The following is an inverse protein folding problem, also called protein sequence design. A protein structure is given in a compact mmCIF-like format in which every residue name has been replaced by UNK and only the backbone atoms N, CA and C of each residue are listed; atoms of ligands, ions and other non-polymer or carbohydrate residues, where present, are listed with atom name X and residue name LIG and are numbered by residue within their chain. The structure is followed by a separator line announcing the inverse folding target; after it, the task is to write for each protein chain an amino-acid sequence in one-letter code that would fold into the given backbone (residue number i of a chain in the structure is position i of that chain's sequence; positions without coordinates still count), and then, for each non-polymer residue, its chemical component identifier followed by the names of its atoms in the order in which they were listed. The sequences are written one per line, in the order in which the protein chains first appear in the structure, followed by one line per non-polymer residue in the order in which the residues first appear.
data_IF_280352450530
#
_entry.id   IF_280352450530
#
_cell.length_a   1.000
_cell.length_b   1.000
_cell.length_c   1.000
_cell.angle_alpha   90.00
_cell.angle_beta   90.00
_cell.angle_gamma   90.00
#
_symmetry.space_group_name_H-M   'P 1'
#
loop_
_entity.id
_entity.type
_entity.pdbx_description
1 polymer ?
#
# COMPACT_ATOMS: atom_id res chain seq x y z
N UNK A 1 -17.98 -20.26 4.04
CA UNK A 1 -18.96 -19.54 5.03
C UNK A 1 -19.13 -18.47 3.94
N UNK A 2 -20.16 -17.87 3.63
CA UNK A 2 -20.46 -16.61 2.52
C UNK A 2 -20.36 -15.31 3.73
N UNK A 3 -19.18 -14.83 3.58
CA UNK A 3 -19.21 -13.44 4.13
C UNK A 3 -20.30 -12.28 3.94
N UNK A 4 -20.82 -11.45 4.31
CA UNK A 4 -21.58 -10.52 4.58
C UNK A 4 -21.16 -9.23 5.59
N UNK A 5 -21.70 -7.92 4.83
CA UNK A 5 -21.61 -7.13 6.16
C UNK A 5 -21.85 -7.04 7.52
N UNK A 6 -22.71 -7.76 7.94
CA UNK A 6 -22.95 -8.21 9.02
C UNK A 6 -22.15 -9.45 9.46
N UNK A 7 -20.75 -10.12 8.73
CA UNK A 7 -20.28 -10.55 9.15
C UNK A 7 -18.97 -10.57 10.64
N UNK A 8 -18.69 -11.02 11.42
CA UNK A 8 -17.98 -10.34 12.62
C UNK A 8 -16.09 -10.76 12.20
N UNK A 9 -15.53 -9.84 12.59
CA UNK A 9 -14.19 -9.67 11.96
C UNK A 9 -13.50 -11.12 12.35
N UNK A 10 -14.06 -11.68 13.80
CA UNK A 10 -13.50 -12.91 14.48
C UNK A 10 -13.57 -13.80 13.30
N UNK A 11 -15.09 -13.79 12.94
CA UNK A 11 -15.25 -15.05 12.00
C UNK A 11 -14.24 -14.84 10.68
N UNK A 12 -14.07 -14.18 10.05
CA UNK A 12 -13.14 -13.60 9.09
C UNK A 12 -11.75 -14.21 9.65
N UNK A 13 -11.55 -13.80 10.52
CA UNK A 13 -9.74 -14.46 11.21
C UNK A 13 -10.22 -16.01 11.53
N UNK A 14 -11.34 -16.51 11.72
CA UNK A 14 -11.25 -17.76 11.86
C UNK A 14 -11.87 -18.83 10.38
N UNK A 15 -11.84 -18.01 9.42
CA UNK A 15 -12.30 -18.76 8.24
C UNK A 15 -11.11 -19.53 7.73
N UNK A 16 -11.44 -21.02 7.79
CA UNK A 16 -10.36 -22.01 7.11
C UNK A 16 -9.09 -21.38 5.91
N UNK A 17 -9.82 -20.98 4.64
CA UNK A 17 -9.50 -20.31 3.67
C UNK A 17 -8.77 -18.82 3.57
N UNK A 18 -9.26 -18.67 5.18
CA UNK A 18 -7.99 -17.41 5.36
C UNK A 18 -7.05 -17.68 6.38
N UNK A 19 -6.88 -18.53 7.08
CA UNK A 19 -5.74 -18.32 8.02
C UNK A 19 -4.39 -18.46 7.49
N UNK A 20 -4.02 -18.54 6.03
CA UNK A 20 -2.51 -18.52 5.73
C UNK A 20 -2.30 -16.44 5.58
N UNK A 21 -3.31 -16.38 5.13
CA UNK A 21 -3.37 -14.52 5.24
C UNK A 21 -3.71 -13.57 6.69
N UNK A 22 -4.50 -14.30 7.12
CA UNK A 22 -5.26 -13.63 7.92
C UNK A 22 -4.07 -12.35 9.29
N UNK A 23 -2.98 -12.79 9.22
CA UNK A 23 -2.53 -12.05 10.18
C UNK A 23 -1.85 -10.97 9.33
N UNK A 24 -2.05 -11.01 8.07
CA UNK A 24 -1.76 -10.04 7.05
C UNK A 24 -3.29 -8.97 6.37
N UNK A 25 -3.86 -9.43 6.73
CA UNK A 25 -5.24 -8.63 6.68
C UNK A 25 -4.94 -7.16 6.98
N UNK A 26 -4.95 -7.19 8.25
CA UNK A 26 -4.42 -5.74 8.77
C UNK A 26 -3.68 -6.96 9.97
N UNK A 27 -1.72 -5.82 9.51
CA UNK A 27 -0.77 -6.41 10.45
C UNK A 27 -0.62 -4.98 11.21
N UNK A 28 -0.03 -5.12 12.38
CA UNK A 28 0.59 -4.35 13.14
C UNK A 28 -0.27 -4.48 14.08
N UNK A 29 -0.36 -3.67 15.21
CA UNK A 29 -0.81 -3.47 16.19
C UNK A 29 -1.77 -4.91 16.55
N UNK A 30 -2.96 -4.30 17.46
CA UNK A 30 -3.77 -5.43 17.83
C UNK A 30 -5.08 -5.08 17.60
N UNK A 31 -5.37 -4.83 16.14
CA UNK A 31 -6.54 -4.64 15.03
C UNK A 31 -8.27 -5.35 15.47
N UNK A 32 -7.88 -7.06 15.37
CA UNK A 32 -8.86 -7.74 15.76
C UNK A 32 -8.57 -8.70 16.48
N UNK A 33 -7.80 -8.43 18.08
CA UNK A 33 -8.22 -8.57 19.17
C UNK A 33 -9.08 -7.39 19.73
N UNK A 34 -9.13 -6.15 19.55
CA UNK A 34 -9.72 -5.00 20.18
C UNK A 34 -11.10 -4.45 19.13
N UNK A 35 -11.32 -5.37 18.03
CA UNK A 35 -12.31 -5.00 17.12
C UNK A 35 -12.75 -6.33 16.70
N UNK A 36 -12.31 -7.51 17.23
CA UNK A 36 -13.24 -8.81 16.65
C UNK A 36 -14.57 -9.12 16.94
N UNK A 37 -15.46 -8.67 17.32
CA UNK A 37 -17.09 -8.54 17.97
C UNK A 37 -17.68 -7.45 16.42
N UNK A 38 -17.12 -6.65 16.06
CA UNK A 38 -17.52 -5.86 15.12
C UNK A 38 -17.60 -6.66 14.01
N UNK A 39 -19.07 -6.02 13.05
CA UNK A 39 -19.41 -6.52 11.90
C UNK A 39 -18.55 -5.81 11.13
N UNK A 40 -18.61 -6.06 10.00
CA UNK A 40 -18.21 -5.02 8.85
C UNK A 40 -19.01 -3.69 8.29
N UNK A 41 -20.57 -4.21 8.52
CA UNK A 41 -21.34 -2.53 8.70
C UNK A 41 -20.99 -1.70 9.78
N UNK A 42 -20.66 -2.27 11.07
CA UNK A 42 -20.26 -2.00 12.39
C UNK A 42 -18.16 -1.09 11.87
N UNK A 43 -18.07 -1.58 11.10
CA UNK A 43 -16.55 -1.18 11.40
C UNK A 43 -16.91 0.29 10.24
N UNK A 44 -17.77 0.37 8.95
CA UNK A 44 -17.61 1.45 8.38
C UNK A 44 -18.52 2.29 8.91
N UNK A 45 -19.20 2.12 10.00
CA UNK A 45 -20.08 2.89 11.07
C UNK A 45 -18.51 3.86 11.85
N UNK A 46 -17.64 3.10 12.11
CA UNK A 46 -16.46 3.67 12.81
C UNK A 46 -15.34 4.53 11.70
N UNK A 47 -15.26 4.32 10.82
CA UNK A 47 -14.44 4.51 9.62
C UNK A 47 -15.45 4.71 8.57
N UNK A 48 -15.56 5.84 8.20
CA UNK A 48 -17.02 5.97 6.97
C UNK A 48 -16.24 5.51 5.60
N UNK A 49 -15.08 5.62 5.33
CA UNK A 49 -13.79 5.39 4.13
C UNK A 49 -13.81 4.07 4.14
N UNK A 50 -14.00 3.58 5.02
CA UNK A 50 -14.02 2.05 4.99
C UNK A 50 -15.04 1.50 4.57
N UNK A 51 -15.47 1.36 3.49
CA UNK A 51 -16.94 0.79 2.83
C UNK A 51 -16.89 -1.09 3.02
N UNK A 52 -17.67 -1.42 3.43
CA UNK A 52 -17.91 -2.86 3.61
C UNK A 52 -18.22 -3.41 2.50
N UNK A 53 -18.41 -3.39 1.69
CA UNK A 53 -18.63 -3.73 0.08
C UNK A 53 -17.15 -3.62 -0.59
N UNK A 54 -16.47 -3.10 -0.23
CA UNK A 54 -14.97 -2.76 -1.06
C UNK A 54 -14.83 -4.28 -0.36
N UNK A 55 -14.79 -3.73 0.95
CA UNK A 55 -13.66 -5.35 2.30
C UNK A 55 -14.40 -6.66 1.91
N UNK A 56 -15.61 -6.70 1.26
CA UNK A 56 -16.12 -8.19 1.40
C UNK A 56 -15.82 -8.15 -0.23
N UNK A 57 -15.85 -7.36 -1.17
CA UNK A 57 -15.06 -7.45 -2.54
C UNK A 57 -13.79 -8.11 -2.60
N UNK A 58 -12.60 -7.77 -2.05
CA UNK A 58 -11.67 -7.91 -1.63
C UNK A 58 -11.25 -9.16 -1.19
N UNK A 59 -12.22 -9.89 0.29
CA UNK A 59 -11.96 -11.06 1.04
C UNK A 59 -12.57 -11.84 -0.16
N UNK A 60 -13.91 -11.91 -0.53
CA UNK A 60 -14.50 -12.84 -1.84
C UNK A 60 -13.06 -13.00 -2.35
N UNK A 61 -12.08 -12.62 -3.42
CA UNK A 61 -11.33 -12.62 -4.02
C UNK A 61 -10.19 -13.73 -3.70
N UNK A 62 -9.89 -13.75 -2.13
CA UNK A 62 -9.64 -15.03 -1.29
C UNK A 62 -10.14 -16.16 -1.68
N UNK A 63 -11.72 -16.25 -2.08
CA UNK A 63 -12.05 -17.67 -2.38
C UNK A 63 -11.79 -18.28 -3.19
N UNK A 64 -10.75 -17.38 -4.36
CA UNK A 64 -9.89 -18.13 -5.67
C UNK A 64 -8.86 -17.76 -5.04
N UNK A 65 -7.86 -19.23 -5.92
CA UNK A 65 -6.13 -19.18 -5.94
C UNK A 65 -5.50 -17.88 -5.16
N UNK A 66 -4.91 -18.26 -4.35
CA UNK A 66 -3.45 -17.46 -3.72
C UNK A 66 -2.62 -17.77 -2.83
N UNK A 67 -1.54 -17.13 -3.08
CA UNK A 67 -0.23 -17.89 -2.18
C UNK A 67 0.41 -16.94 -1.25
N UNK A 68 0.76 -16.72 -0.17
CA UNK A 68 1.18 -15.83 1.10
C UNK A 68 2.79 -16.68 0.92
N UNK A 69 3.77 -15.78 0.64
CA UNK A 69 5.06 -16.23 0.82
C UNK A 69 5.75 -15.25 2.32
N UNK A 70 6.65 -16.18 2.22
CA UNK A 70 7.80 -15.37 3.51
C UNK A 70 8.74 -14.82 2.20
N UNK A 71 9.26 -13.33 2.79
CA UNK A 71 9.79 -12.81 2.01
C UNK A 71 10.84 -13.30 2.53
N UNK A 72 11.44 -13.26 3.90
CA UNK A 72 12.60 -13.52 4.17
C UNK A 72 12.71 -14.84 4.55
N UNK A 73 13.98 -15.72 4.73
CA UNK A 73 13.82 -17.46 5.14
C UNK A 73 14.49 -17.37 6.04
N UNK A 74 14.15 -18.14 7.52
CA UNK A 74 14.81 -18.66 8.54
C UNK A 74 15.55 -17.48 9.39
N UNK A 75 15.18 -15.94 9.18
CA UNK A 75 15.49 -15.18 9.60
C UNK A 75 15.66 -15.32 11.77
N UNK A 76 16.27 -14.68 12.36
CA UNK A 76 16.25 -14.55 13.98
C UNK A 76 15.50 -13.92 14.00
N UNK A 77 15.29 -12.26 13.24
CA UNK A 77 14.29 -11.40 13.84
C UNK A 77 12.72 -11.26 13.66
N UNK A 78 12.29 -11.88 14.48
CA UNK A 78 10.86 -12.09 14.21
C UNK A 78 9.78 -10.73 13.16
N UNK A 79 10.22 -9.29 13.09
CA UNK A 79 9.64 -8.40 12.26
C UNK A 79 10.32 -8.66 11.09
N UNK A 80 11.02 -9.36 10.58
CA UNK A 80 11.38 -10.25 9.24
C UNK A 80 10.68 -11.04 9.16
N UNK A 81 10.65 -12.00 9.93
CA UNK A 81 9.65 -12.93 9.64
C UNK A 81 8.27 -12.75 9.36
N UNK A 82 7.40 -11.79 9.81
CA UNK A 82 6.20 -11.07 9.86
C UNK A 82 6.35 -10.16 8.22
N UNK A 83 7.05 -10.58 7.02
CA UNK A 83 7.14 -9.35 6.46
C UNK A 83 6.50 -10.61 5.63
N UNK A 84 5.43 -10.67 4.62
CA UNK A 84 4.78 -11.80 3.72
C UNK A 84 4.44 -11.10 2.42
N UNK A 85 4.12 -11.55 1.73
CA UNK A 85 3.73 -11.20 0.16
C UNK A 85 2.75 -11.95 -0.36
N UNK A 86 1.63 -11.55 -0.33
CA UNK A 86 0.48 -12.30 -0.92
C UNK A 86 0.15 -12.42 -2.52
N UNK A 87 0.48 -13.50 -3.53
CA UNK A 87 0.23 -13.47 -4.77
C UNK A 87 -1.35 -13.71 -4.79
N UNK A 88 -1.65 -12.81 -5.99
CA UNK A 88 -3.04 -12.56 -6.53
C UNK A 88 -2.71 -13.41 -7.91
N UNK A 89 -3.09 -14.32 -8.41
CA UNK A 89 -3.29 -14.35 -10.17
C UNK A 89 -4.24 -13.70 -10.52
N UNK A 90 -3.65 -13.24 -12.01
CA UNK A 90 -4.93 -12.84 -12.56
C UNK A 90 -5.56 -13.52 -12.97
N UNK A 91 -7.50 -13.69 -12.90
CA UNK A 91 -8.12 -14.54 -13.25
C UNK A 91 -8.16 -15.00 -14.69
N UNK A 92 -8.00 -13.61 -15.92
CA UNK A 92 -7.55 -14.80 -16.88
C UNK A 92 -6.21 -12.87 -17.24
N UNK A 93 -5.05 -13.78 -17.59
CA UNK A 93 -3.97 -12.89 -17.69
C UNK A 93 -4.15 -12.36 -19.09
N UNK A 94 -4.14 -10.74 -18.91
CA UNK A 94 -4.08 -9.84 -20.22
C UNK A 94 -2.68 -9.41 -20.40
N UNK A 95 -2.12 -8.68 -19.52
CA UNK A 95 -1.02 -8.04 -19.34
C UNK A 95 0.62 -9.15 -19.36
N UNK A 96 1.75 -8.35 -19.15
CA UNK A 96 2.68 -8.82 -18.58
C UNK A 96 3.15 -7.94 -17.52
N UNK A 97 2.86 -7.06 -17.39
CA UNK A 97 2.74 -5.86 -16.31
C UNK A 97 1.85 -6.45 -15.16
N UNK A 98 3.12 -6.89 -13.76
CA UNK A 98 2.18 -7.13 -12.57
C UNK A 98 2.34 -5.60 -12.03
N UNK A 99 1.97 -6.29 -10.31
CA UNK A 99 1.25 -5.15 -9.90
C UNK A 99 2.22 -5.30 -8.20
N UNK A 100 2.60 -4.60 -7.44
CA UNK A 100 3.11 -4.35 -6.13
C UNK A 100 1.94 -3.83 -5.41
N UNK A 101 1.89 -4.03 -4.20
CA UNK A 101 0.79 -3.21 -3.91
C UNK A 101 1.09 -2.70 -2.45
N UNK A 102 1.24 -1.45 -1.82
CA UNK A 102 1.46 -1.32 -0.59
C UNK A 102 0.15 -0.94 -0.08
N UNK A 103 -0.06 -1.21 1.08
CA UNK A 103 -1.28 -0.83 1.82
C UNK A 103 -0.37 0.54 2.82
N UNK A 104 -1.24 1.38 3.13
CA UNK A 104 -1.33 2.55 4.29
C UNK A 104 -1.31 1.93 5.79
N UNK A 105 -1.76 2.62 7.05
CA UNK A 105 -1.39 2.84 8.63
C UNK A 105 -0.58 3.39 8.92
N UNK A 106 -0.71 4.17 8.71
CA UNK A 106 0.53 5.48 9.18
C UNK A 106 2.18 5.12 9.59
N UNK A 107 2.28 3.58 9.21
CA UNK A 107 3.88 2.77 9.35
C UNK A 107 3.27 1.96 10.65
N UNK A 108 2.33 2.65 11.27
CA UNK A 108 1.79 1.31 12.87
C UNK A 108 0.83 0.06 12.16
N UNK A 109 0.80 0.46 11.03
CA UNK A 109 -0.39 -1.02 10.56
C UNK A 109 -0.29 -1.09 8.80
N UNK A 110 -0.66 -2.50 8.63
CA UNK A 110 -0.63 -2.67 7.03
C UNK A 110 -1.85 -2.87 6.75
N UNK A 111 -2.74 -2.10 6.14
CA UNK A 111 -4.13 -2.21 6.23
C UNK A 111 -4.58 -2.82 4.77
N UNK A 112 -4.04 -4.36 4.56
CA UNK A 112 -3.91 -4.62 3.41
C UNK A 112 -5.66 -4.77 3.20
N UNK A 113 -6.43 -5.26 4.10
CA UNK A 113 -7.86 -5.75 3.71
C UNK A 113 -8.86 -4.50 3.23
N UNK A 114 -8.04 -3.20 3.27
CA UNK A 114 -8.91 -1.95 3.06
C UNK A 114 -8.70 -1.81 1.97
N UNK A 115 -7.40 -1.41 1.53
CA UNK A 115 -6.53 -0.47 0.40
C UNK A 115 -6.36 -1.85 -0.36
N UNK A 116 -5.14 -2.58 -0.31
CA UNK A 116 -4.25 -3.31 -1.59
C UNK A 116 -5.49 -4.65 -1.60
N UNK A 117 -5.93 -5.35 -0.93
CA UNK A 117 -6.53 -6.54 -1.86
C UNK A 117 -7.77 -6.32 -2.66
N UNK A 118 -8.97 -5.11 -2.17
CA UNK A 118 -9.78 -4.77 -2.85
C UNK A 118 -9.37 -4.04 -4.56
N UNK A 119 -7.99 -3.29 -4.29
CA UNK A 119 -7.22 -2.91 -5.20
C UNK A 119 -6.98 -4.37 -6.47
N UNK A 120 -6.55 -5.17 -5.73
CA UNK A 120 -5.77 -6.12 -6.34
C UNK A 120 -6.39 -7.00 -6.78
N UNK A 121 -7.90 -7.62 -6.01
CA UNK A 121 -9.26 -7.67 -6.94
C UNK A 121 -10.00 -7.51 -7.96
N UNK A 122 -10.22 -6.07 -8.67
CA UNK A 122 -10.01 -4.93 -9.28
C UNK A 122 -9.27 -5.24 -10.18
N UNK A 123 -7.99 -5.11 -10.56
CA UNK A 123 -6.59 -5.53 -10.85
C UNK A 123 -6.95 -7.17 -11.58
N UNK A 124 -6.96 -7.74 -11.04
CA UNK A 124 -6.87 -8.91 -11.48
C UNK A 124 -8.30 -9.59 -12.33
N UNK A 125 -9.25 -8.87 -12.08
CA UNK A 125 -10.47 -8.94 -13.00
C UNK A 125 -10.25 -8.19 -14.21
N UNK A 126 -9.06 -7.16 -14.14
CA UNK A 126 -8.75 -6.21 -15.67
C UNK A 126 -7.50 -7.03 -15.96
N UNK A 127 -7.07 -8.30 -15.53
CA UNK A 127 -5.87 -9.19 -15.90
C UNK A 127 -4.66 -9.19 -15.50
N UNK A 128 -4.38 -8.07 -14.64
CA UNK A 128 -2.98 -7.98 -13.51
C UNK A 128 -2.99 -8.77 -12.44
N UNK A 129 -1.49 -9.43 -13.02
CA UNK A 129 -1.50 -10.42 -11.63
C UNK A 129 -0.89 -9.17 -10.24
N UNK A 130 -1.24 -9.73 -9.30
CA UNK A 130 -0.79 -9.03 -7.81
C UNK A 130 -0.26 -9.50 -7.29
N UNK A 131 0.66 -8.70 -5.97
CA UNK A 131 1.30 -9.39 -5.22
C UNK A 131 1.09 -7.84 -4.23
N UNK A 132 0.21 -8.41 -3.16
CA UNK A 132 0.08 -7.67 -1.89
C UNK A 132 1.33 -7.93 -0.67
N UNK A 133 2.41 -6.41 -0.45
CA UNK A 133 3.29 -6.57 0.14
C UNK A 133 2.94 -6.35 1.86
N UNK A 134 3.18 -7.06 3.16
CA UNK A 134 3.21 -6.82 4.54
C UNK A 134 4.21 -6.92 4.59
N UNK A 135 4.77 -5.26 4.60
CA UNK A 135 6.16 -4.68 4.94
C UNK A 135 6.06 -4.55 6.82
N UNK A 136 7.32 -4.33 7.00
CA UNK A 136 7.76 -3.99 8.57
C UNK A 136 7.03 -2.42 8.88
N UNK A 137 6.47 -2.44 10.38
CA UNK A 137 5.97 -1.50 10.78
C UNK A 137 6.52 -1.09 11.98
N UNK A 138 6.16 0.02 12.09
CA UNK A 138 6.95 0.71 13.37
C UNK A 138 6.59 -0.08 14.88
N UNK A 139 7.16 -0.54 15.98
CA UNK A 139 7.50 -1.03 16.94
C UNK A 139 7.95 -0.37 18.35
N UNK A 140 7.90 -1.00 19.39
CA UNK A 140 8.31 0.02 20.38
C UNK A 140 9.56 0.56 20.18
N UNK A 141 10.41 -0.26 19.69
CA UNK A 141 12.00 -0.10 19.26
C UNK A 141 12.00 0.94 18.68
N UNK A 142 11.45 0.50 17.16
CA UNK A 142 11.71 1.97 15.98
C UNK A 142 11.08 3.74 16.88
N UNK A 143 10.21 3.21 18.20
CA UNK A 143 10.28 4.88 18.27
C UNK A 143 11.90 5.09 19.16
N UNK A 144 13.12 4.22 19.36
CA UNK A 144 14.38 4.70 19.18
C UNK A 144 15.09 5.00 18.30
N UNK A 145 14.80 4.07 17.73
CA UNK A 145 15.71 3.46 16.33
C UNK A 145 15.59 4.18 14.88
N UNK A 146 14.25 4.59 14.79
CA UNK A 146 13.44 4.87 13.88
C UNK A 146 13.27 3.80 12.77
N UNK A 147 12.28 3.57 11.88
CA UNK A 147 11.18 2.42 11.38
C UNK A 147 12.46 2.59 10.00
N UNK A 148 12.63 3.86 9.37
CA UNK A 148 12.92 4.05 7.86
C UNK A 148 14.43 3.78 8.00
N UNK A 149 15.22 2.74 6.74
CA UNK A 149 14.48 2.72 5.76
C UNK A 149 13.88 1.35 5.11
N UNK A 150 13.43 0.65 6.79
CA UNK A 150 12.95 -0.85 6.47
C UNK A 150 12.00 -1.03 5.51
N UNK A 151 10.61 -0.35 4.87
CA UNK A 151 9.82 -0.88 4.31
C UNK A 151 10.53 -0.47 2.88
N UNK A 152 11.11 0.28 2.51
CA UNK A 152 12.13 0.07 1.28
C UNK A 152 12.97 -1.02 1.17
N UNK A 153 13.54 -1.74 2.03
CA UNK A 153 14.29 -2.83 2.14
C UNK A 153 13.21 -4.15 2.46
N UNK A 154 12.37 -4.14 2.75
CA UNK A 154 11.17 -5.05 2.38
C UNK A 154 10.77 -5.35 0.94
N UNK A 155 10.46 -3.88 0.54
CA UNK A 155 9.75 -3.97 -1.08
C UNK A 155 11.14 -4.28 -1.99
N UNK A 156 12.24 -4.28 -1.58
CA UNK A 156 13.47 -4.68 -2.65
C UNK A 156 13.45 -6.35 -2.42
N UNK A 157 13.48 -6.86 -0.83
CA UNK A 157 13.72 -8.27 -0.93
C UNK A 157 12.26 -8.99 -1.50
N UNK A 158 11.21 -8.21 -1.50
CA UNK A 158 9.89 -9.03 -1.81
C UNK A 158 9.98 -8.89 -3.60
N UNK A 159 10.73 -7.69 -4.15
CA UNK A 159 11.11 -8.03 -5.64
C UNK A 159 12.08 -9.05 -6.10
N UNK A 160 12.66 -9.07 -5.23
CA UNK A 160 13.98 -10.06 -5.08
C UNK A 160 13.43 -11.48 -4.99
N UNK A 161 12.53 -11.41 -4.15
CA UNK A 161 11.70 -13.39 -3.89
C UNK A 161 10.81 -13.17 -5.20
N UNK A 162 10.32 -12.43 -5.77
CA UNK A 162 9.38 -12.15 -7.00
C UNK A 162 10.20 -12.71 -8.62
N UNK A 163 11.64 -11.97 -8.50
CA UNK A 163 12.16 -12.34 -9.27
C UNK A 163 12.30 -13.83 -9.41
N UNK A 164 12.93 -14.52 -7.60
CA UNK A 164 13.81 -16.13 -7.56
C UNK A 164 12.51 -17.13 -8.51
N UNK A 165 11.18 -16.51 -8.24
CA UNK A 165 10.33 -17.24 -8.28
C UNK A 165 9.52 -16.94 -9.62
N UNK A 166 9.90 -16.13 -10.67
CA UNK A 166 9.55 -15.67 -11.31
C UNK A 166 8.46 -16.73 -12.77
N UNK A 167 9.08 -17.37 -12.85
CA UNK A 167 8.63 -18.60 -13.67
C UNK A 167 7.12 -19.33 -12.84
N UNK A 168 7.67 -19.80 -11.62
CA UNK A 168 5.96 -20.18 -10.74
C UNK A 168 4.80 -18.99 -11.07
N UNK A 169 5.17 -17.38 -10.68
CA UNK A 169 4.08 -16.92 -10.82
C UNK A 169 3.66 -16.34 -12.19
N UNK A 170 4.60 -16.99 -12.88
CA UNK A 170 4.39 -16.48 -14.55
C UNK A 170 4.66 -14.68 -14.95
N UNK A 171 5.98 -13.99 -14.43
CA UNK A 171 5.93 -12.74 -14.59
C UNK A 171 6.99 -12.43 -15.08
N UNK A 172 7.27 -11.23 -15.56
CA UNK A 172 8.68 -10.82 -15.86
C UNK A 172 9.04 -9.80 -14.96
N UNK A 173 10.44 -9.72 -14.18
CA UNK A 173 10.28 -8.66 -12.76
C UNK A 173 10.75 -8.15 -13.25
N UNK A 174 11.16 -7.48 -15.13
CA UNK A 174 11.44 -6.34 -15.65
C UNK A 174 9.76 -5.48 -15.83
N UNK A 175 8.79 -6.14 -16.11
CA UNK A 175 7.67 -4.94 -16.03
C UNK A 175 6.83 -5.35 -15.32
N UNK A 176 7.01 -4.09 -14.09
CA UNK A 176 6.16 -4.22 -13.03
C UNK A 176 5.49 -2.69 -12.62
N UNK A 177 4.80 -2.40 -11.87
CA UNK A 177 4.22 -1.10 -11.33
C UNK A 177 4.29 -1.36 -10.11
N UNK A 178 4.11 0.18 -9.08
CA UNK A 178 4.21 -0.22 -7.88
C UNK A 178 2.90 0.74 -7.32
N UNK A 179 1.83 0.05 -6.69
CA UNK A 179 0.84 0.92 -6.19
C UNK A 179 0.77 1.04 -4.65
N UNK A 180 0.88 2.11 -3.72
CA UNK A 180 1.19 2.45 -2.54
C UNK A 180 0.06 3.18 -2.16
N UNK A 181 -0.53 2.98 -1.35
CA UNK A 181 -1.46 3.79 -0.31
C UNK A 181 -1.10 4.94 1.06
N UNK A 182 -1.59 5.85 1.01
CA UNK A 182 -0.83 6.91 2.64
C UNK A 182 0.05 6.22 2.56
N UNK A 183 0.88 5.80 3.80
CA UNK A 183 2.19 5.65 4.24
C UNK A 183 2.90 5.01 3.61
N UNK A 184 1.68 3.69 3.18
CA UNK A 184 2.17 3.13 1.63
C UNK A 184 2.77 3.67 0.53
N UNK A 185 1.91 4.56 0.18
CA UNK A 185 1.90 5.78 -0.69
C UNK A 185 3.83 6.43 -0.80
N UNK A 186 3.62 6.64 0.07
CA UNK A 186 4.98 7.17 0.46
C UNK A 186 6.07 6.64 0.12
N UNK A 187 5.96 5.34 0.55
CA UNK A 187 7.33 4.08 0.42
C UNK A 187 7.34 3.75 -0.94
N UNK A 188 5.93 3.30 -2.30
CA UNK A 188 6.15 3.86 -3.36
C UNK A 188 6.76 5.10 -4.02
N UNK A 189 6.22 6.16 -3.15
CA UNK A 189 6.99 7.27 -4.03
C UNK A 189 8.32 7.69 -3.90
N UNK A 190 8.77 7.44 -2.66
CA UNK A 190 10.52 6.90 -2.22
C UNK A 190 11.09 5.92 -3.27
N UNK A 191 10.28 4.86 -3.56
CA UNK A 191 10.54 3.85 -4.59
C UNK A 191 11.39 3.99 -5.85
N UNK A 192 10.63 5.15 -6.33
CA UNK A 192 10.57 5.89 -7.51
C UNK A 192 12.01 7.00 -7.75
N UNK A 193 12.71 6.90 -6.46
CA UNK A 193 13.44 8.29 -6.46
C UNK A 193 14.74 7.28 -6.32
N UNK A 194 15.72 7.91 -6.90
CA UNK A 194 17.28 7.55 -7.43
C UNK A 194 17.90 6.65 -5.97
N UNK A 195 18.07 7.81 -5.39
CA UNK A 195 19.06 7.58 -4.10
C UNK A 195 18.54 7.09 -3.37
N UNK A 196 16.97 6.71 -2.80
CA UNK A 196 16.21 6.11 -1.97
C UNK A 196 15.71 4.78 -2.79
N UNK A 197 14.97 4.47 -3.38
CA UNK A 197 14.50 3.35 -4.07
C UNK A 197 15.33 2.26 -5.44
N UNK A 198 14.51 2.06 -6.19
CA UNK A 198 14.69 0.68 -6.38
C UNK A 198 16.37 0.75 -6.94
N UNK A 199 16.80 1.96 -7.75
CA UNK A 199 18.26 2.28 -8.05
C UNK A 199 19.29 1.84 -7.00
N UNK A 200 18.96 2.69 -6.10
CA UNK A 200 19.80 2.37 -5.17
C UNK A 200 19.85 1.11 -4.09
N UNK A 201 19.16 0.20 -4.57
CA UNK A 201 19.20 -1.48 -4.36
C UNK A 201 19.11 -2.01 -5.21
N UNK A 202 19.85 -1.11 -6.84
CA UNK A 202 20.39 -2.05 -7.90
C UNK A 202 19.56 -2.94 -8.90
N UNK A 203 17.88 -2.60 -8.59
CA UNK A 203 17.08 -2.78 -8.97
C UNK A 203 16.17 -2.16 -10.13
N UNK A 204 15.96 -2.55 -11.11
CA UNK A 204 15.04 -1.94 -12.09
C UNK A 204 13.78 -1.01 -11.75
N UNK A 205 14.06 0.45 -12.30
CA UNK A 205 12.23 1.26 -11.81
C UNK A 205 11.38 0.22 -12.43
N UNK A 206 10.62 1.04 -11.11
CA UNK A 206 8.89 0.31 -11.72
C UNK A 206 8.35 0.95 -13.45
N UNK A 207 7.42 0.70 -14.11
CA UNK A 207 7.08 1.14 -15.31
C UNK A 207 6.19 2.21 -14.60
N UNK A 208 5.30 2.18 -14.10
CA UNK A 208 4.74 3.90 -12.98
C UNK A 208 5.01 3.59 -11.65
N UNK A 209 4.03 4.52 -11.19
CA UNK A 209 3.10 4.32 -9.88
C UNK A 209 1.95 4.64 -9.78
N UNK A 210 0.96 3.89 -9.04
CA UNK A 210 -0.29 4.46 -8.45
C UNK A 210 -0.07 4.60 -7.66
N UNK A 211 -0.29 6.50 -6.53
CA UNK A 211 -0.57 6.06 -5.86
C UNK A 211 -1.73 6.99 -5.46
N UNK A 212 -2.75 5.74 -4.07
CA UNK A 212 -3.82 6.40 -3.49
C UNK A 212 -3.53 7.47 -2.06
N UNK A 213 -4.08 8.36 -2.34
CA UNK A 213 -4.09 9.30 -1.20
C UNK A 213 -2.82 9.53 -0.41
N UNK A 214 -1.25 9.50 -1.17
CA UNK A 214 -0.03 9.24 -0.75
C UNK A 214 0.37 10.41 0.55
N UNK A 215 1.06 9.68 1.30
CA UNK A 215 1.69 10.74 1.96
C UNK A 215 3.03 10.92 0.96
N UNK A 216 3.55 12.46 1.08
CA UNK A 216 4.46 12.90 -0.02
C UNK A 216 5.83 12.90 1.09
N UNK A 217 5.47 13.96 1.94
CA UNK A 217 6.00 14.76 3.27
C UNK A 217 5.51 14.84 4.45
N UNK A 218 6.01 14.82 5.57
CA UNK A 218 5.79 15.13 6.64
C UNK A 218 6.14 16.13 7.12
N UNK A 219 6.79 17.31 5.95
CA UNK A 219 6.83 18.53 6.28
C UNK A 219 5.33 19.27 5.77
N UNK A 220 4.46 18.14 5.45
CA UNK A 220 2.77 18.74 5.29
C UNK A 220 1.88 18.53 6.05
N UNK A 221 2.38 17.60 6.91
CA UNK A 221 1.50 17.23 8.30
C UNK A 221 1.00 18.12 9.23
N UNK A 222 0.29 19.14 10.11
CA UNK A 222 0.16 20.22 10.71
C UNK A 222 0.95 19.23 12.44
N UNK A 223 1.95 20.51 12.48
CA UNK A 223 2.74 20.45 13.67
C UNK A 223 2.08 19.74 14.94
N UNK A 224 2.46 19.19 15.44
CA UNK A 224 1.26 18.63 16.57
C UNK A 224 1.77 17.19 17.32
N UNK A 225 0.88 16.85 18.12
CA UNK A 225 1.33 15.36 19.01
C UNK A 225 1.14 14.57 17.62
N UNK A 226 0.49 14.38 16.70
CA UNK A 226 0.43 13.20 15.91
C UNK A 226 1.80 13.31 14.71
N UNK A 227 2.00 14.44 14.40
CA UNK A 227 3.26 14.58 13.70
C UNK A 227 4.31 14.14 14.33
N UNK A 228 4.86 14.24 15.72
CA UNK A 228 5.80 14.29 16.46
C UNK A 228 5.47 12.53 16.80
N UNK A 229 4.27 11.72 16.88
CA UNK A 229 4.37 10.15 17.00
C UNK A 229 4.75 9.36 15.82
N UNK A 230 4.20 9.79 14.60
CA UNK A 230 4.51 9.76 13.29
C UNK A 230 6.03 9.81 12.73
N UNK A 231 6.41 11.12 13.46
CA UNK A 231 8.05 11.16 12.64
C UNK A 231 9.30 10.21 13.98
N UNK A 232 8.44 10.17 15.28
CA UNK A 232 9.34 9.18 15.79
C UNK A 232 9.43 8.26 15.61
N UNK A 233 8.08 7.60 15.38
CA UNK A 233 8.14 6.08 14.67
C UNK A 233 8.77 5.42 14.25
N UNK A 234 8.77 6.81 12.75
CA UNK A 234 9.58 6.82 11.17
C UNK A 234 10.92 6.48 11.48
N UNK A 235 11.55 7.76 12.52
CA UNK A 235 12.78 8.31 12.51
C UNK A 235 13.82 8.00 13.88
N UNK A 236 13.02 7.86 14.73
CA UNK A 236 13.94 7.79 16.11
C UNK A 236 13.42 8.87 17.07
N UNK A 237 13.69 8.20 18.18
CA UNK A 237 13.88 9.28 19.24
C UNK A 237 14.78 10.42 18.85
N UNK A 238 14.91 11.99 19.05
CA UNK A 238 15.25 12.66 18.65
C UNK A 238 15.61 13.16 17.02
N UNK A 239 14.97 12.85 16.28
CA UNK A 239 14.76 13.18 14.66
C UNK A 239 14.54 14.83 14.80
N UNK A 240 15.05 14.57 13.30
CA UNK A 240 15.65 16.50 13.33
C UNK A 240 14.85 16.64 11.51
N UNK A 241 14.84 17.81 11.89
CA UNK A 241 14.54 18.22 10.17
C UNK A 241 15.25 17.81 8.96
N UNK A 242 16.63 17.33 9.47
CA UNK A 242 17.56 16.85 7.87
C UNK A 242 16.79 14.85 7.89
N UNK A 243 15.70 14.99 9.14
CA UNK A 243 15.74 13.37 8.80
C UNK A 243 13.91 13.21 7.95
N UNK A 244 13.48 14.39 8.46
CA UNK A 244 12.22 14.85 7.45
C UNK A 244 12.70 14.79 6.42
N UNK A 245 13.35 15.57 5.70
CA UNK A 245 13.64 16.38 4.73
C UNK A 245 14.77 15.25 3.70
N UNK A 246 15.06 14.13 4.08
CA UNK A 246 15.63 13.00 3.99
C UNK A 246 14.89 11.78 3.32
N UNK A 247 13.72 11.91 3.97
CA UNK A 247 12.59 10.74 3.53
C UNK A 247 11.20 11.95 3.11
N UNK A 248 11.26 12.58 2.34
CA UNK A 248 10.74 14.17 1.50
C UNK A 248 11.02 13.31 0.18
N UNK A 249 9.87 12.49 -0.65
CA UNK A 249 9.65 11.99 -1.82
C UNK A 249 9.85 13.22 -2.69
N UNK A 250 9.20 13.88 -2.77
CA UNK A 250 9.19 15.29 -3.92
C UNK A 250 10.37 16.16 -3.62
N UNK A 251 11.64 15.91 -3.12
CA UNK A 251 13.12 16.06 -2.74
C UNK A 251 13.88 15.72 -3.64
N UNK A 252 13.43 14.35 -4.15
CA UNK A 252 14.26 13.49 -4.82
C UNK A 252 13.83 13.52 -5.94
N UNK A 253 12.96 13.65 -6.40
CA UNK A 253 12.30 13.08 -8.00
C UNK A 253 13.12 14.29 -8.83
N UNK A 254 13.80 13.12 -10.15
CA UNK A 254 14.75 13.44 -10.76
C UNK A 254 14.14 13.02 -12.43
N UNK A 255 15.12 13.72 -13.21
CA UNK A 255 14.64 12.93 -14.65
C UNK A 255 14.38 11.78 -15.03
N UNK A 256 14.90 10.64 -14.34
CA UNK A 256 14.50 9.26 -14.29
C UNK A 256 13.61 8.37 -13.22
N UNK A 257 12.36 9.62 -12.64
CA UNK A 257 11.50 9.18 -11.70
C UNK A 257 10.42 8.90 -13.04
N UNK A 258 9.77 7.89 -12.26
CA UNK A 258 8.81 6.78 -12.97
C UNK A 258 7.49 7.66 -13.24
N UNK A 259 6.63 7.40 -14.34
CA UNK A 259 5.31 8.14 -14.53
C UNK A 259 4.66 8.33 -13.20
N UNK A 260 3.60 9.03 -12.62
CA UNK A 260 2.47 8.20 -11.94
C UNK A 260 1.30 8.76 -12.01
N UNK A 261 0.23 8.27 -11.96
CA UNK A 261 -1.05 7.98 -11.47
C UNK A 261 -1.49 8.33 -10.41
N UNK A 262 -2.09 9.68 -9.78
CA UNK A 262 -2.17 9.67 -8.46
C UNK A 262 -3.82 10.06 -8.65
N UNK A 263 -4.40 9.58 -6.74
CA UNK A 263 -5.82 9.27 -7.27
C UNK A 263 -5.91 10.13 -5.82
N UNK A 264 -7.21 11.16 -5.46
CA UNK A 264 -7.25 12.13 -4.25
C UNK A 264 -8.64 12.31 -4.02
N UNK A 265 -8.92 12.77 -2.60
CA UNK A 265 -10.14 13.11 -2.29
C UNK A 265 -9.76 14.86 -2.03
N UNK A 266 -10.44 15.68 -1.94
CA UNK A 266 -9.83 17.32 -2.02
C UNK A 266 -10.23 17.42 -0.44
N UNK A 267 -11.07 16.63 0.39
CA UNK A 267 -11.92 16.92 1.42
C UNK A 267 -10.86 15.57 2.43
N UNK A 268 -10.18 15.43 2.04
CA UNK A 268 -9.02 14.78 2.61
C UNK A 268 -8.39 15.12 4.04
N UNK A 269 -8.92 14.80 5.24
CA UNK A 269 -8.33 15.31 6.58
C UNK A 269 -7.01 14.78 7.31
N UNK A 270 -6.66 14.28 6.68
CA UNK A 270 -4.82 13.26 6.86
C UNK A 270 -4.07 13.47 6.04
N UNK A 271 -4.24 13.46 4.75
CA UNK A 271 -2.92 14.17 3.85
C UNK A 271 -3.61 15.46 2.98
N UNK A 272 -2.51 16.20 2.94
CA UNK A 272 -2.69 17.56 2.11
C UNK A 272 -2.51 17.20 1.06
N UNK A 273 -3.96 17.75 0.21
CA UNK A 273 -3.52 18.20 -0.71
C UNK A 273 -2.37 18.98 -1.26
N UNK A 274 -1.94 19.61 -1.13
CA UNK A 274 0.06 20.04 -0.91
C UNK A 274 0.33 18.37 -1.21
N UNK A 275 0.73 17.21 -0.91
CA UNK A 275 1.29 15.90 -1.36
C UNK A 275 1.25 15.70 -3.05
N UNK A 276 0.47 16.11 -3.46
CA UNK A 276 -0.61 15.80 -4.36
C UNK A 276 0.24 16.86 -6.03
N UNK A 277 0.10 18.45 -5.13
CA UNK A 277 0.16 19.05 -6.01
C UNK A 277 1.75 19.09 -6.34
N UNK A 278 2.29 19.14 -4.99
CA UNK A 278 4.19 18.77 -5.15
C UNK A 278 4.35 18.09 -6.52
N UNK A 279 4.27 16.47 -6.26
CA UNK A 279 4.21 15.73 -7.13
C UNK A 279 3.44 16.21 -8.54
N UNK A 280 2.68 16.75 -8.67
CA UNK A 280 2.15 17.40 -9.86
C UNK A 280 3.33 18.23 -10.58
N UNK A 281 3.30 19.53 -9.99
CA UNK A 281 4.13 20.46 -10.04
C UNK A 281 5.76 19.80 -9.90
N UNK A 282 6.49 18.58 -9.36
CA UNK A 282 8.03 18.62 -9.87
C UNK A 282 7.67 17.28 -11.43
N UNK A 283 6.12 16.30 -11.25
CA UNK A 283 6.09 15.58 -12.83
C UNK A 283 5.98 15.95 -14.10
N UNK A 284 5.17 17.05 -13.90
CA UNK A 284 4.49 17.87 -14.89
C UNK A 284 3.70 17.03 -15.81
N UNK A 285 3.75 16.51 -17.06
CA UNK A 285 2.56 15.76 -18.01
C UNK A 285 3.08 14.09 -17.69
N UNK A 286 4.11 14.17 -16.58
CA UNK A 286 4.49 12.51 -16.25
C UNK A 286 3.58 12.55 -14.96
N UNK A 287 3.29 13.11 -14.54
CA UNK A 287 1.76 12.87 -13.42
C UNK A 287 0.52 13.24 -13.46
N UNK A 288 -0.14 12.30 -14.18
CA UNK A 288 -1.74 12.52 -13.60
C UNK A 288 -2.50 12.38 -12.50
N UNK A 289 -3.44 13.48 -12.19
CA UNK A 289 -4.23 13.08 -11.10
C UNK A 289 -5.59 12.69 -11.39
N UNK A 290 -6.28 11.70 -10.83
CA UNK A 290 -7.79 11.47 -10.44
C UNK A 290 -8.08 12.04 -9.63
N UNK A 291 -9.28 13.17 -9.22
CA UNK A 291 -9.24 13.84 -7.91
C UNK A 291 -10.73 13.90 -8.15
N UNK A 292 -12.01 13.96 -6.72
CA UNK A 292 -12.76 14.08 -6.60
C UNK A 292 -13.27 15.33 -5.53
N UNK A 293 -14.51 15.83 -4.99
CA UNK A 293 -14.53 16.91 -3.86
C UNK A 293 -14.15 16.28 -2.50
N UNK A 294 -14.85 15.33 -2.92
CA UNK A 294 -15.11 14.20 -1.69
C UNK A 294 -14.74 12.70 -2.00
N UNK A 295 -14.65 12.05 -0.80
CA UNK A 295 -14.10 10.58 -0.67
C UNK A 295 -13.40 10.62 0.88
N UNK A 296 -12.72 11.63 1.70
CA UNK A 296 -12.35 11.62 2.63
C UNK A 296 -10.55 10.82 2.37
N UNK A 297 -9.89 10.00 3.28
CA UNK A 297 -8.83 9.20 3.53
C UNK A 297 -9.31 7.89 3.69
N UNK A 298 -7.63 6.88 3.12
CA UNK A 298 -8.34 5.52 2.99
C UNK A 298 -9.46 4.77 2.83
N UNK A 299 -10.10 5.53 1.33
CA UNK A 299 -11.20 4.80 0.83
C UNK A 299 -10.99 3.51 -0.40
N UNK A 300 -9.68 2.94 -0.35
CA UNK A 300 -9.28 2.35 -0.88
C UNK A 300 -9.61 1.93 -2.17
N UNK A 301 -10.74 1.24 -2.54
CA UNK A 301 -11.12 0.84 -4.11
C UNK A 301 -12.17 2.39 -4.30
N UNK A 302 -12.67 2.72 -3.46
CA UNK A 302 -13.46 3.68 -3.53
C UNK A 302 -14.94 3.79 -3.84
N UNK A 303 -15.61 2.40 -4.59
CA UNK A 303 -16.57 2.39 -4.54
C UNK A 303 -18.15 2.89 -4.65
N UNK A 304 -18.15 3.59 -3.24
CA UNK A 304 -18.74 4.33 -3.06
C UNK A 304 -18.70 6.04 -2.61
N UNK A 305 -17.73 5.82 -3.42
CA UNK A 305 -17.25 7.86 -3.53
C UNK A 305 -17.25 8.42 -4.81
N UNK A 306 -17.36 9.47 -5.08
CA UNK A 306 -16.89 9.83 -6.84
C UNK A 306 -16.13 9.66 -7.31
N UNK A 307 -15.01 8.88 -6.73
CA UNK A 307 -14.01 8.51 -7.00
C UNK A 307 -14.08 6.81 -7.52
N UNK A 308 -15.26 6.41 -7.47
CA UNK A 308 -15.19 4.97 -8.10
C UNK A 308 -15.05 5.20 -9.47
N UNK A 309 -14.06 3.69 -10.42
CA UNK A 309 -13.30 3.75 -11.37
C UNK A 309 -12.26 4.05 -11.59
N UNK A 310 -11.69 4.67 -10.03
CA UNK A 310 -10.06 5.14 -10.56
C UNK A 310 -9.02 3.84 -10.84
N UNK A 311 -9.65 2.80 -10.82
CA UNK A 311 -8.58 1.55 -10.67
C UNK A 311 -8.21 0.93 -12.38
N UNK A 312 -9.31 1.34 -12.91
CA UNK A 312 -9.77 1.36 -14.41
C UNK A 312 -9.36 2.60 -15.35
N UNK A 313 -9.38 3.90 -14.26
CA UNK A 313 -8.86 4.70 -15.54
C UNK A 313 -7.28 4.86 -15.33
N UNK A 314 -6.75 4.44 -13.69
CA UNK A 314 -4.85 4.20 -13.93
C UNK A 314 -4.37 3.12 -14.38
N UNK A 315 -5.45 2.22 -14.87
CA UNK A 315 -5.16 1.09 -15.65
C UNK A 315 -5.20 1.32 -17.66
N UNK A 316 -6.06 1.99 -17.84
CA UNK A 316 -6.20 2.68 -19.18
C UNK A 316 -5.17 3.55 -19.30
N UNK A 317 -4.82 4.90 -18.30
CA UNK A 317 -3.53 5.40 -18.60
C UNK A 317 -2.28 4.88 -18.52
N UNK A 318 -1.99 3.64 -17.83
CA UNK A 318 -0.82 2.71 -18.07
C UNK A 318 -0.44 1.68 -19.48
N UNK A 319 -2.00 1.51 -19.96
CA UNK A 319 -1.80 1.02 -21.72
C UNK A 319 -1.22 2.63 -22.23
N UNK A 320 -1.32 3.66 -21.90
CA UNK A 320 -0.93 4.76 -23.10
C UNK A 320 1.04 4.92 -22.45
N UNK A 321 1.39 4.25 -21.72
CA UNK A 321 3.15 4.42 -21.30
C UNK A 321 3.75 3.35 -22.16
#
# INVERSE_FOLDING_TARGET
MVFTENTRLQEICQAEHLLPIRDCLISGGRFFEENGTLTLAQLQERSPTWNAKDLLYGLRRLEEPYKVCSVYGGEEDPRMAAVKLTWLPAREKKHETFFILLAGGAYGAVCTMVESLPVAARLNELGYSCFCLNYRTAVQESFVHGLMPQPLEDLAAAWRYIRGHADEFGVDPQDYAVSGFSAGGHTAALWGTENLGARKYGLPQPKCLILGYPLITMANVPEGPVKNYMCTGMFGAGFTQKDIRRYDASRHIDAGYPPVFLVRALDDPTVSKKDGDGMKMALGEKCRIFEAKTGGHGFGLGSATPLCGWVEAAAHWMEEL
#
